data_IF_725909414206
#
_entry.id   IF_725909414206
#
_cell.length_a   1.000
_cell.length_b   1.000
_cell.length_c   1.000
_cell.angle_alpha   90.00
_cell.angle_beta   90.00
_cell.angle_gamma   90.00
#
_symmetry.space_group_name_H-M   'P 1'
#
loop_
_entity.id
_entity.type
_entity.pdbx_description
1 polymer ?
#
# COMPACT_ATOMS: atom_id res chain seq x y z
N UNK A 1 23.05 30.09 68.02
CA UNK A 1 23.15 29.47 66.67
C UNK A 1 21.85 28.45 66.58
N UNK A 2 21.04 29.07 66.47
CA UNK A 2 19.65 27.85 66.01
C UNK A 2 18.65 28.54 65.11
N UNK A 3 19.02 29.08 64.14
CA UNK A 3 18.06 29.70 62.81
C UNK A 3 18.72 29.10 61.87
N UNK A 4 20.04 27.69 61.35
CA UNK A 4 20.25 27.07 60.52
C UNK A 4 19.31 26.10 60.35
N UNK A 5 18.83 24.93 61.28
CA UNK A 5 18.11 23.99 61.35
C UNK A 5 16.91 24.16 60.39
N UNK A 6 15.97 25.38 61.17
CA UNK A 6 14.61 25.61 60.16
C UNK A 6 14.99 26.26 58.77
N UNK A 7 16.26 26.57 58.07
CA UNK A 7 15.69 26.71 56.89
C UNK A 7 16.66 25.52 56.00
N UNK A 8 17.12 24.83 56.38
CA UNK A 8 17.48 23.69 55.88
C UNK A 8 16.75 22.37 55.70
N UNK A 9 14.95 22.60 56.99
CA UNK A 9 13.99 21.78 57.24
C UNK A 9 13.15 21.97 56.04
N UNK A 10 12.62 23.92 55.72
CA UNK A 10 11.90 24.33 54.53
C UNK A 10 12.32 23.99 53.38
N UNK A 11 13.38 24.11 53.48
CA UNK A 11 14.10 23.66 51.67
C UNK A 11 14.01 22.24 51.21
N UNK A 12 14.11 20.82 52.46
CA UNK A 12 13.79 19.78 52.45
C UNK A 12 12.14 19.49 52.05
N UNK A 13 11.40 20.58 52.87
CA UNK A 13 10.04 20.19 52.81
C UNK A 13 9.46 20.92 50.98
N UNK A 14 9.93 21.80 50.57
CA UNK A 14 9.55 22.25 49.13
C UNK A 14 9.96 21.24 48.33
N UNK A 15 11.12 20.74 48.63
CA UNK A 15 11.74 19.87 48.05
C UNK A 15 10.89 18.70 47.54
N UNK A 16 10.37 17.62 49.15
CA UNK A 16 9.69 16.79 48.79
C UNK A 16 8.53 17.31 48.25
N UNK A 17 7.88 18.12 48.26
CA UNK A 17 6.87 18.77 47.84
C UNK A 17 6.74 18.64 46.26
N UNK A 18 7.68 19.07 45.69
CA UNK A 18 7.93 19.33 44.45
C UNK A 18 7.89 17.62 43.59
N UNK A 19 8.82 16.68 44.45
CA UNK A 19 8.60 15.76 43.80
C UNK A 19 7.22 14.79 43.99
N UNK A 20 6.76 15.03 45.11
CA UNK A 20 5.21 14.52 45.05
C UNK A 20 4.83 14.76 43.93
N UNK A 21 4.78 16.39 43.61
CA UNK A 21 3.84 16.73 42.63
C UNK A 21 4.15 16.68 40.97
N UNK A 22 6.17 16.36 40.99
CA UNK A 22 6.09 15.33 39.73
C UNK A 22 5.68 14.25 39.90
N UNK A 23 5.57 13.20 40.61
CA UNK A 23 5.09 12.03 40.79
C UNK A 23 3.67 11.80 40.17
N UNK A 24 3.05 12.95 40.40
CA UNK A 24 1.54 12.85 40.72
C UNK A 24 1.22 12.99 38.65
N UNK A 25 2.24 14.30 38.87
CA UNK A 25 2.23 14.48 36.97
C UNK A 25 2.40 13.30 36.35
N UNK A 26 3.59 12.81 36.22
CA UNK A 26 4.30 11.43 35.31
C UNK A 26 3.14 10.69 35.08
N UNK A 27 2.46 10.41 36.81
CA UNK A 27 1.89 9.02 36.68
C UNK A 27 0.09 9.50 36.20
N UNK A 28 0.15 10.53 36.27
CA UNK A 28 -1.49 11.27 35.57
C UNK A 28 -1.15 11.84 33.99
N UNK A 29 0.10 12.28 33.38
CA UNK A 29 0.39 12.28 32.55
C UNK A 29 0.47 10.82 31.37
N UNK A 30 1.22 9.69 32.15
CA UNK A 30 1.04 8.69 31.57
C UNK A 30 -0.06 7.74 31.44
N UNK A 31 -0.76 7.84 32.32
CA UNK A 31 -2.39 7.61 31.82
C UNK A 31 -3.13 8.12 30.82
N UNK A 32 -3.08 9.35 30.16
CA UNK A 32 -2.87 10.24 29.17
C UNK A 32 -2.85 9.75 27.88
N UNK A 33 -1.25 9.55 27.83
CA UNK A 33 -0.92 8.57 27.05
C UNK A 33 -0.94 7.54 25.91
N UNK A 34 -1.08 6.72 27.39
CA UNK A 34 -1.94 5.16 26.80
C UNK A 34 -2.91 5.71 25.69
N UNK A 35 -3.52 6.11 26.05
CA UNK A 35 -5.08 6.08 25.51
C UNK A 35 -4.84 7.04 23.98
N UNK A 36 -4.05 7.74 24.43
CA UNK A 36 -3.75 8.62 22.67
C UNK A 36 -2.76 7.66 21.90
N UNK A 37 -2.02 6.69 22.86
CA UNK A 37 -1.23 5.73 21.62
C UNK A 37 -2.22 4.25 20.96
N UNK A 38 -3.05 4.29 22.18
CA UNK A 38 -4.18 3.32 21.66
C UNK A 38 -4.72 4.00 20.19
N UNK A 39 -5.58 5.36 20.35
CA UNK A 39 -6.22 5.77 19.35
C UNK A 39 -5.04 6.05 17.74
N UNK A 40 -3.40 6.37 18.03
CA UNK A 40 -2.73 6.48 17.00
C UNK A 40 -2.40 4.98 16.65
N UNK A 41 -2.22 4.14 17.33
CA UNK A 41 -1.94 2.75 17.10
C UNK A 41 -3.47 2.22 16.30
N UNK A 42 -4.59 2.78 16.64
CA UNK A 42 -5.51 2.01 15.40
C UNK A 42 -6.12 3.16 14.68
N UNK A 43 -5.44 4.10 14.41
CA UNK A 43 -5.37 5.35 13.28
C UNK A 43 -4.57 4.75 11.97
N UNK A 44 -3.09 4.02 12.78
CA UNK A 44 -2.57 3.80 11.48
C UNK A 44 -2.77 2.37 10.79
N UNK A 45 -3.09 1.39 12.22
CA UNK A 45 -4.01 0.11 11.55
C UNK A 45 -4.51 0.31 10.17
N UNK A 46 -5.79 1.45 10.57
CA UNK A 46 -6.81 1.70 9.55
C UNK A 46 -6.49 1.62 8.32
N UNK A 47 -5.42 3.26 8.30
CA UNK A 47 -4.81 3.64 6.84
C UNK A 47 -3.97 2.51 6.60
N UNK A 48 -2.86 1.82 7.32
CA UNK A 48 -2.19 0.50 6.20
C UNK A 48 -3.51 -0.71 5.91
N UNK A 49 -4.79 -0.63 6.39
CA UNK A 49 -5.89 -1.28 5.99
C UNK A 49 -6.71 -0.66 4.43
N UNK A 50 -6.80 0.51 5.01
CA UNK A 50 -7.20 1.47 3.91
C UNK A 50 -6.47 1.27 2.33
N UNK A 51 -5.09 1.15 2.27
CA UNK A 51 -3.89 1.00 1.50
C UNK A 51 -4.28 -0.10 0.91
N UNK A 52 -4.63 -1.32 2.10
CA UNK A 52 -4.29 -2.26 0.92
C UNK A 52 -5.54 -2.56 0.15
N UNK A 53 -6.83 -2.43 1.17
CA UNK A 53 -7.68 -2.24 -0.02
C UNK A 53 -8.08 -1.39 -0.59
N UNK A 54 -7.10 -0.35 -1.15
CA UNK A 54 -7.53 0.45 -2.10
C UNK A 54 -6.30 -0.49 -3.16
N UNK A 55 -5.12 -0.59 -2.89
CA UNK A 55 -4.70 -1.27 -3.92
C UNK A 55 -4.97 -2.62 -4.51
N UNK A 56 -5.91 -3.66 -3.53
CA UNK A 56 -6.43 -4.84 -4.37
C UNK A 56 -7.51 -4.08 -4.92
N UNK A 57 -8.50 -3.06 -4.34
CA UNK A 57 -9.80 -2.77 -5.74
C UNK A 57 -9.28 -1.71 -6.81
N UNK A 58 -7.91 -1.69 -6.87
CA UNK A 58 -7.10 -0.77 -8.32
C UNK A 58 -6.75 -2.20 -8.80
N UNK A 59 -6.59 -3.28 -8.27
CA UNK A 59 -6.31 -4.45 -9.37
C UNK A 59 -7.27 -5.13 -9.47
N UNK A 60 -8.68 -4.92 -8.76
CA UNK A 60 -9.49 -5.44 -9.97
C UNK A 60 -10.67 -4.70 -10.87
N UNK A 61 -10.42 -3.25 -10.20
CA UNK A 61 -10.97 -2.13 -11.31
C UNK A 61 -9.80 -2.37 -12.68
N UNK A 62 -8.47 -2.74 -12.96
CA UNK A 62 -7.92 -2.93 -14.06
C UNK A 62 -8.21 -3.91 -14.73
N UNK A 63 -8.85 -4.04 -16.19
CA UNK A 63 -9.96 -5.16 -16.96
C UNK A 63 -8.74 -6.37 -17.02
N UNK A 64 -8.47 -7.11 -17.05
CA UNK A 64 -7.32 -8.02 -17.16
C UNK A 64 -7.39 -8.23 -18.55
N UNK A 65 -8.04 -8.54 -19.29
CA UNK A 65 -8.15 -8.05 -21.16
C UNK A 65 -8.78 -6.53 -21.69
N UNK A 66 -8.17 -6.17 -22.39
CA UNK A 66 -8.49 -4.88 -23.37
C UNK A 66 -9.05 -5.26 -24.63
N UNK A 67 -9.98 -5.07 -24.72
CA UNK A 67 -11.17 -4.96 -25.54
C UNK A 67 -10.86 -4.15 -26.47
N UNK A 68 -10.63 -4.29 -28.37
CA UNK A 68 -10.43 -3.18 -28.99
C UNK A 68 -11.84 -3.07 -29.82
N UNK A 69 -12.39 -1.60 -30.16
CA UNK A 69 -13.64 -0.89 -30.38
C UNK A 69 -14.28 -1.91 -31.42
N UNK A 70 -12.96 -2.48 -32.36
CA UNK A 70 -13.70 -3.68 -33.42
C UNK A 70 -13.68 -5.18 -32.80
N UNK A 71 -13.87 -4.53 -31.89
CA UNK A 71 -14.25 -6.63 -31.11
C UNK A 71 -12.90 -7.64 -30.71
N UNK A 72 -11.62 -7.61 -30.97
CA UNK A 72 -10.72 -7.91 -30.77
C UNK A 72 -10.83 -7.54 -29.18
N UNK A 73 -10.09 -8.73 -28.79
CA UNK A 73 -9.21 -8.52 -27.31
C UNK A 73 -7.48 -8.79 -27.47
N UNK A 74 -7.28 -8.08 -26.43
CA UNK A 74 -5.89 -7.93 -26.74
C UNK A 74 -5.65 -9.02 -25.58
N UNK A 75 -4.72 -10.17 -26.23
CA UNK A 75 -4.00 -11.00 -25.63
C UNK A 75 -2.63 -11.11 -24.90
N UNK A 76 -1.67 -10.12 -25.78
CA UNK A 76 -0.50 -9.71 -25.77
C UNK A 76 0.45 -8.98 -26.48
N UNK A 77 1.47 -8.18 -26.27
CA UNK A 77 2.23 -6.99 -26.96
C UNK A 77 3.73 -7.84 -26.99
N UNK A 78 4.09 -7.54 -28.58
CA UNK A 78 5.87 -7.36 -28.44
C UNK A 78 6.81 -7.18 -27.82
N UNK A 79 7.43 -7.48 -26.73
CA UNK A 79 8.55 -7.12 -26.05
C UNK A 79 9.64 -7.86 -26.92
N UNK A 80 10.61 -6.91 -27.04
CA UNK A 80 11.95 -7.31 -27.29
C UNK A 80 11.93 -8.63 -28.43
N UNK A 81 10.82 -8.32 -29.51
CA UNK A 81 10.17 -9.20 -30.80
C UNK A 81 9.49 -10.51 -30.45
N UNK A 82 9.34 -10.84 -29.21
CA UNK A 82 8.44 -11.76 -28.83
C UNK A 82 6.88 -11.64 -28.28
N UNK A 83 6.05 -12.06 -28.68
CA UNK A 83 4.86 -11.97 -28.27
C UNK A 83 3.88 -13.24 -27.85
N UNK A 84 3.66 -13.71 -26.22
CA UNK A 84 3.24 -14.33 -25.53
C UNK A 84 1.82 -14.15 -25.21
N UNK A 85 1.32 -15.08 -24.68
CA UNK A 85 -0.41 -14.97 -24.21
C UNK A 85 -0.85 -16.26 -24.30
N UNK A 86 -1.90 -16.22 -22.96
CA UNK A 86 -2.78 -17.33 -22.80
C UNK A 86 -4.21 -17.10 -23.30
N UNK A 87 -5.24 -17.51 -24.11
CA UNK A 87 -6.34 -17.20 -24.25
C UNK A 87 -7.63 -17.74 -23.18
N UNK A 88 -8.24 -16.93 -22.78
CA UNK A 88 -9.18 -17.36 -21.47
C UNK A 88 -10.04 -18.54 -22.11
N UNK A 89 -10.69 -19.90 -21.48
CA UNK A 89 -11.49 -21.11 -22.27
C UNK A 89 -12.81 -20.12 -22.21
N UNK A 90 -13.06 -19.21 -21.12
CA UNK A 90 -13.94 -17.80 -21.37
C UNK A 90 -14.52 -17.30 -22.64
N UNK A 91 -13.69 -17.35 -23.18
CA UNK A 91 -13.88 -16.60 -24.65
C UNK A 91 -14.25 -17.56 -25.66
N UNK A 92 -14.51 -18.95 -25.41
CA UNK A 92 -14.87 -19.79 -26.17
C UNK A 92 -14.34 -20.02 -27.65
N UNK A 93 -14.66 -20.73 -28.60
CA UNK A 93 -13.13 -21.28 -29.94
C UNK A 93 -12.91 -20.08 -30.48
N UNK A 94 -11.34 -20.05 -30.50
CA UNK A 94 -10.54 -19.35 -31.35
C UNK A 94 -11.16 -18.97 -32.72
N UNK A 95 -11.93 -17.88 -33.20
CA UNK A 95 -12.50 -17.55 -34.82
C UNK A 95 -11.11 -17.02 -35.46
N UNK A 96 -11.10 -16.00 -34.94
CA UNK A 96 -9.80 -15.15 -35.50
C UNK A 96 -8.75 -14.51 -34.53
N UNK A 97 -7.22 -14.41 -35.70
CA UNK A 97 -6.31 -13.54 -35.05
C UNK A 97 -5.76 -12.44 -35.58
N UNK A 98 -5.39 -11.47 -35.30
CA UNK A 98 -5.06 -10.30 -35.71
C UNK A 98 -3.67 -9.94 -34.97
N UNK A 99 -2.77 -9.63 -35.70
CA UNK A 99 -1.35 -8.25 -35.33
C UNK A 99 -2.23 -6.66 -35.76
N UNK A 100 -1.69 -6.14 -34.96
CA UNK A 100 -2.32 -4.74 -34.82
C UNK A 100 -0.52 -4.16 -34.83
N UNK A 101 -0.82 -2.92 -35.33
CA UNK A 101 0.42 -2.05 -34.77
C UNK A 101 -0.36 -0.32 -34.43
N UNK A 102 0.35 -0.75 -32.78
CA UNK A 102 -0.24 0.37 -32.21
C UNK A 102 0.48 2.35 -32.48
N UNK A 103 1.75 1.83 -33.10
CA UNK A 103 2.31 3.26 -33.42
C UNK A 103 2.98 3.33 -34.51
N UNK A 104 3.06 4.23 -35.40
CA UNK A 104 3.47 4.21 -36.76
C UNK A 104 5.41 4.48 -36.26
N UNK A 105 5.67 3.49 -37.62
CA UNK A 105 7.53 3.02 -37.58
C UNK A 105 7.93 3.33 -39.13
N UNK A 106 9.02 3.58 -39.09
CA UNK A 106 9.50 4.36 -40.34
C UNK A 106 10.04 3.14 -40.91
N UNK A 107 10.28 2.09 -39.81
CA UNK A 107 11.04 0.38 -40.16
C UNK A 107 10.17 -0.70 -40.30
N UNK A 108 10.01 -1.28 -41.68
CA UNK A 108 9.73 -2.64 -41.75
C UNK A 108 9.96 -3.90 -40.50
N UNK A 109 8.27 -4.71 -40.60
CA UNK A 109 8.88 -5.76 -39.22
C UNK A 109 8.72 -6.97 -39.89
N UNK A 110 9.33 -7.91 -39.78
CA UNK A 110 9.57 -9.14 -40.25
C UNK A 110 8.51 -9.99 -39.52
N UNK A 111 7.81 -10.73 -40.00
CA UNK A 111 6.88 -12.05 -38.43
C UNK A 111 7.86 -13.13 -38.87
N UNK A 112 8.50 -14.10 -38.48
CA UNK A 112 9.30 -15.07 -38.12
C UNK A 112 8.18 -16.69 -38.32
N UNK A 113 7.41 -16.75 -37.06
CA UNK A 113 6.84 -17.36 -37.11
C UNK A 113 5.39 -17.18 -35.82
N UNK A 114 4.55 -17.99 -35.65
CA UNK A 114 3.14 -18.25 -34.90
C UNK A 114 3.31 -19.35 -33.94
N UNK A 115 2.43 -19.87 -33.20
CA UNK A 115 2.66 -20.99 -32.28
C UNK A 115 1.24 -20.69 -31.73
N UNK A 116 0.07 -21.78 -32.53
CA UNK A 116 -1.00 -21.13 -31.38
C UNK A 116 -1.09 -23.10 -31.09
N UNK A 117 -1.74 -23.10 -29.58
CA UNK A 117 -1.38 -24.59 -29.14
C UNK A 117 -2.83 -24.65 -28.20
N UNK A 118 -3.28 -25.53 -28.30
CA UNK A 118 -4.69 -26.01 -27.64
C UNK A 118 -4.30 -25.99 -26.12
N UNK A 119 -4.82 -25.45 -25.31
CA UNK A 119 -4.62 -25.32 -23.46
C UNK A 119 -5.24 -27.20 -23.26
N UNK A 120 -4.36 -27.76 -22.64
CA UNK A 120 -4.64 -29.40 -22.33
C UNK A 120 -5.66 -28.97 -21.33
#
# INVERSE_FOLDING_TARGET
>A
MRLRNVSFLTVLLFGLCGLVSLSWYTAFSSSRGDVVDIYQREFLALRERLHSAEQENLREKTPKYQRTEDGFIRIGSFQNGIAEGEVDPTFGPLEAMRLSVMTDSPVWVILSEIFIKKAE
#
